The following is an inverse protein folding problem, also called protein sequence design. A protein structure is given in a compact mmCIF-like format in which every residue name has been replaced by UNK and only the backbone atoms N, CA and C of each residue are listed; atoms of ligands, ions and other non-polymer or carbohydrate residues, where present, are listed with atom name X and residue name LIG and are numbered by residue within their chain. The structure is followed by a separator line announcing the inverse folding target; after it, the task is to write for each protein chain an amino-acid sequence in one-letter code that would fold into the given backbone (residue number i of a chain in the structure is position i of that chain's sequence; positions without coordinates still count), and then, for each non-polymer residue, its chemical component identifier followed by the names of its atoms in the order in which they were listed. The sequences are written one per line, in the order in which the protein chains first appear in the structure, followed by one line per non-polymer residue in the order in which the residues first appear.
data_IF_212437876459
#
_entry.id   IF_212437876459
#
_cell.length_a   1.000
_cell.length_b   1.000
_cell.length_c   1.000
_cell.angle_alpha   90.00
_cell.angle_beta   90.00
_cell.angle_gamma   90.00
#
_symmetry.space_group_name_H-M   'P 1'
#
loop_
_entity.id
_entity.type
_entity.pdbx_description
1 polymer ?
#
# COMPACT_ATOMS: atom_id res chain seq x y z
N UNK A 1 -20.54 -13.76 12.18
CA UNK A 1 -19.20 -13.57 12.23
C UNK A 1 -18.18 -12.34 12.17
N UNK A 2 -17.87 -11.63 12.82
CA UNK A 2 -17.06 -10.41 12.68
C UNK A 2 -16.16 -10.35 11.44
N UNK A 3 -16.27 -9.59 10.26
CA UNK A 3 -15.34 -9.34 9.49
C UNK A 3 -14.06 -8.97 10.06
N UNK A 4 -12.82 -9.45 10.98
CA UNK A 4 -11.93 -8.52 10.95
C UNK A 4 -11.11 -8.46 9.77
N UNK A 5 -10.23 -7.12 9.83
CA UNK A 5 -9.37 -7.20 8.94
C UNK A 5 -7.77 -6.89 9.58
N UNK A 6 -6.61 -7.24 8.98
CA UNK A 6 -5.41 -7.01 9.19
C UNK A 6 -4.63 -5.73 8.60
N UNK A 7 -4.17 -4.89 9.44
CA UNK A 7 -3.12 -3.72 8.98
C UNK A 7 -2.04 -3.67 9.18
N UNK A 8 -0.96 -3.45 8.27
CA UNK A 8 0.53 -3.04 8.22
C UNK A 8 1.02 -2.16 8.39
N UNK A 9 1.61 -1.72 9.15
CA UNK A 9 2.50 -0.35 8.94
C UNK A 9 3.02 -0.13 7.74
N UNK A 10 3.10 0.43 7.11
CA UNK A 10 3.96 1.38 5.49
C UNK A 10 5.47 1.16 5.88
N UNK A 11 5.86 1.91 6.97
CA UNK A 11 6.90 1.78 7.31
C UNK A 11 8.25 0.71 7.65
N UNK A 12 7.91 0.09 8.74
CA UNK A 12 8.39 -1.15 8.98
C UNK A 12 7.94 -2.40 8.16
N UNK A 13 6.73 -2.61 7.97
CA UNK A 13 6.33 -3.72 7.33
C UNK A 13 6.16 -4.85 8.76
N UNK A 14 7.05 -4.69 9.65
CA UNK A 14 7.16 -5.13 11.08
C UNK A 14 5.59 -5.51 12.25
N UNK A 15 4.92 -4.58 12.33
CA UNK A 15 3.69 -4.51 13.03
C UNK A 15 2.53 -4.26 11.88
N UNK A 16 1.76 -5.45 12.70
CA UNK A 16 0.35 -5.82 11.75
C UNK A 16 -0.59 -5.87 12.83
N UNK A 17 -1.65 -4.80 12.95
CA UNK A 17 -2.77 -4.62 13.60
C UNK A 17 -4.08 -5.49 13.15
N UNK A 18 -5.09 -5.94 13.97
CA UNK A 18 -6.18 -6.38 13.56
C UNK A 18 -7.79 -5.68 13.81
N UNK A 19 -8.75 -4.98 13.13
CA UNK A 19 -9.36 -4.31 13.39
C UNK A 19 -10.85 -4.96 12.78
N UNK A 20 -12.26 -4.65 13.25
CA UNK A 20 -13.49 -5.38 12.85
C UNK A 20 -14.27 -4.49 12.05
N UNK A 21 -13.40 -3.33 11.60
CA UNK A 21 -14.02 -2.51 10.21
C UNK A 21 -12.91 -2.62 9.14
N UNK A 22 -13.46 -2.25 8.37
CA UNK A 22 -12.99 -2.57 6.61
C UNK A 22 -12.69 -1.16 6.30
N UNK A 23 -11.23 -0.46 6.27
CA UNK A 23 -10.96 0.57 5.92
C UNK A 23 -9.96 0.55 4.94
N UNK A 24 -9.41 1.38 4.05
CA UNK A 24 -8.23 1.17 3.06
C UNK A 24 -7.13 1.38 3.67
N UNK A 25 -7.28 1.76 5.03
CA UNK A 25 -5.68 2.52 5.68
C UNK A 25 -6.20 3.03 6.94
N UNK A 26 -5.70 2.73 8.08
CA UNK A 26 -5.50 3.27 9.65
C UNK A 26 -4.27 4.82 9.57
N UNK A 27 -4.08 5.69 10.52
CA UNK A 27 -3.41 6.93 10.08
C UNK A 27 -3.19 6.26 12.01
N UNK A 28 -2.08 5.82 12.83
CA UNK A 28 -1.74 5.90 14.07
C UNK A 28 0.02 5.59 13.99
N UNK A 29 0.17 6.22 15.16
CA UNK A 29 1.53 6.12 15.64
C UNK A 29 1.80 4.24 15.60
N UNK A 30 3.03 3.87 14.84
CA UNK A 30 3.47 2.57 14.59
C UNK A 30 3.81 2.08 16.50
N UNK A 31 3.31 1.28 17.00
CA UNK A 31 4.18 0.41 18.34
C UNK A 31 5.45 0.22 18.12
N UNK A 32 5.72 -0.64 16.80
CA UNK A 32 7.06 -1.42 16.56
C UNK A 32 8.51 -0.29 16.02
N UNK A 33 7.63 0.65 15.38
CA UNK A 33 9.01 1.72 15.01
C UNK A 33 8.76 3.52 15.72
N UNK A 34 7.51 3.60 16.58
CA UNK A 34 7.20 5.00 16.82
C UNK A 34 6.75 5.77 16.21
N UNK A 35 6.94 6.15 14.64
CA UNK A 35 6.60 6.85 13.84
C UNK A 35 5.27 6.92 13.66
N UNK A 36 4.62 8.44 13.08
CA UNK A 36 3.21 8.05 12.98
C UNK A 36 3.05 8.01 11.21
N UNK A 37 3.00 6.66 11.08
CA UNK A 37 2.16 6.03 9.38
C UNK A 37 1.14 5.64 9.30
N UNK A 38 0.68 5.58 7.95
CA UNK A 38 -0.20 4.41 7.78
C UNK A 38 -0.20 3.16 7.69
N UNK A 39 -1.18 2.27 8.35
CA UNK A 39 -0.99 1.30 8.45
C UNK A 39 -2.41 0.66 6.88
N UNK A 40 -1.70 0.08 5.92
CA UNK A 40 -2.55 -0.65 4.52
C UNK A 40 -3.03 -1.79 4.98
N UNK A 41 -4.30 -1.83 4.55
CA UNK A 41 -5.17 -3.41 4.50
C UNK A 41 -4.74 -4.27 4.06
N UNK A 42 -4.47 -5.70 4.82
CA UNK A 42 -4.24 -6.94 3.70
C UNK A 42 -4.42 -7.17 2.23
N UNK A 43 -5.20 -6.42 2.31
CA UNK A 43 -5.67 -6.54 0.57
C UNK A 43 -4.55 -5.96 -0.08
N UNK A 44 -4.40 -4.80 0.39
CA UNK A 44 -3.58 -3.73 -0.44
C UNK A 44 -2.09 -4.34 -0.11
N UNK A 45 -1.01 -5.28 0.77
CA UNK A 45 -0.23 -5.63 0.81
C UNK A 45 -0.21 -6.93 -0.41
N UNK A 46 -1.31 -7.70 0.05
CA UNK A 46 -1.34 -8.89 -0.96
C UNK A 46 -1.34 -8.37 -2.53
N UNK A 47 -1.66 -7.08 -2.69
CA UNK A 47 -1.37 -6.74 -4.43
C UNK A 47 0.03 -6.41 -4.25
N UNK A 48 0.48 -5.31 -3.49
CA UNK A 48 1.41 -4.75 -3.41
C UNK A 48 2.76 -6.12 -3.95
N UNK A 49 2.95 -7.27 -2.43
CA UNK A 49 3.65 -8.17 -3.43
C UNK A 49 3.48 -9.08 -4.45
N UNK A 50 2.33 -9.27 -4.78
CA UNK A 50 1.92 -9.52 -6.16
C UNK A 50 2.66 -8.59 -6.92
N UNK A 51 2.77 -7.59 -7.30
CA UNK A 51 3.20 -6.60 -8.21
C UNK A 51 4.70 -6.55 -8.19
N UNK A 52 5.25 -6.95 -6.78
CA UNK A 52 6.57 -7.03 -6.56
C UNK A 52 7.22 -7.89 -6.90
N UNK A 53 6.58 -9.16 -6.82
CA UNK A 53 6.74 -11.08 -7.23
C UNK A 53 6.54 -10.59 -9.18
N UNK A 54 5.78 -10.06 -9.68
CA UNK A 54 5.51 -9.52 -10.88
C UNK A 54 5.37 -8.59 -11.59
N UNK A 55 6.45 -7.62 -11.80
CA UNK A 55 6.67 -6.11 -11.84
C UNK A 55 6.06 -6.17 -13.33
N UNK A 56 4.90 -5.37 -13.20
CA UNK A 56 4.34 -5.05 -14.56
C UNK A 56 5.32 -4.55 -16.08
N UNK A 57 5.49 -4.93 -17.03
CA UNK A 57 5.79 -4.46 -18.10
C UNK A 57 5.82 -3.25 -18.80
N UNK A 58 4.47 -3.01 -18.67
CA UNK A 58 3.98 -1.71 -19.28
C UNK A 58 3.77 -0.73 -18.40
N UNK A 59 4.16 -0.37 -17.06
CA UNK A 59 4.21 0.24 -16.18
C UNK A 59 5.44 0.83 -15.20
N UNK A 60 6.12 1.68 -15.09
CA UNK A 60 7.38 1.79 -14.41
C UNK A 60 7.62 1.59 -13.25
N UNK A 61 7.15 0.22 -12.59
CA UNK A 61 7.02 -0.24 -11.29
C UNK A 61 8.64 0.06 -10.54
N UNK A 62 9.18 -0.32 -11.04
CA UNK A 62 11.00 -0.53 -10.55
C UNK A 62 11.48 1.10 -10.54
N UNK A 63 10.69 2.00 -10.99
CA UNK A 63 11.01 3.65 -11.00
C UNK A 63 10.81 4.23 -9.48
N UNK A 64 9.58 3.48 -9.34
CA UNK A 64 8.96 4.00 -8.04
C UNK A 64 9.37 3.39 -6.66
N UNK A 65 9.60 4.44 -5.77
CA UNK A 65 10.37 4.15 -4.22
C UNK A 65 9.34 3.22 -3.88
N UNK A 66 9.04 2.19 -2.56
CA UNK A 66 8.59 1.15 -2.05
C UNK A 66 7.11 2.35 -1.55
N UNK A 67 6.97 3.81 -1.14
CA UNK A 67 5.54 3.99 -0.51
C UNK A 67 4.92 4.35 -1.78
N UNK A 68 5.42 4.79 -3.07
CA UNK A 68 4.27 5.11 -4.30
C UNK A 68 4.24 4.19 -5.15
N UNK A 69 5.12 2.63 -5.03
CA UNK A 69 4.51 1.30 -5.12
C UNK A 69 3.53 0.90 -3.85
N UNK A 70 2.88 0.92 -2.89
CA UNK A 70 2.33 0.69 -2.13
C UNK A 70 1.33 1.68 -2.21
N UNK A 71 1.06 3.06 -2.94
CA UNK A 71 -0.08 4.00 -2.99
C UNK A 71 -0.65 3.31 -4.34
N UNK A 72 0.41 3.22 -5.55
CA UNK A 72 -0.55 2.38 -6.49
C UNK A 72 -1.20 1.25 -6.14
N UNK A 73 -0.53 -0.10 -5.21
CA UNK A 73 -1.32 -0.77 -4.74
C UNK A 73 -2.66 -1.06 -3.88
N UNK A 74 -2.22 0.19 -3.25
CA UNK A 74 -3.70 0.68 -2.86
C UNK A 74 -4.95 0.48 -3.32
N UNK A 75 -5.07 2.06 -4.32
CA UNK A 75 -5.59 2.01 -5.41
C UNK A 75 -6.01 0.60 -6.25
N UNK A 76 -5.69 0.17 -6.39
CA UNK A 76 -5.89 -1.27 -7.72
C UNK A 76 -6.96 -1.87 -6.61
N UNK A 77 -6.05 -2.39 -5.59
CA UNK A 77 -6.91 -3.13 -4.59
C UNK A 77 -8.22 -2.81 -3.67
N UNK A 78 -8.27 -1.38 -4.02
CA UNK A 78 -9.59 -0.36 -3.27
C UNK A 78 -10.24 0.57 -3.91
N UNK A 79 -10.07 0.50 -5.41
CA UNK A 79 -11.07 1.44 -6.05
C UNK A 79 -10.71 0.52 -7.81
N UNK A 80 -11.96 1.08 -8.38
CA UNK A 80 -11.93 0.59 -10.19
C UNK A 80 -10.65 0.83 -10.43
N UNK A 81 -9.63 1.50 -10.01
CA UNK A 81 -8.56 1.45 -10.95
C UNK A 81 -7.40 0.52 -11.51
N UNK A 82 -7.20 1.18 -12.42
CA UNK A 82 -5.92 -0.05 -13.15
C UNK A 82 -4.66 0.57 -13.17
N UNK A 83 -3.30 0.04 -13.74
CA UNK A 83 -2.27 0.32 -13.98
C UNK A 83 -2.05 1.64 -14.82
N UNK A 84 -2.99 1.32 -15.64
CA UNK A 84 -3.23 2.81 -17.18
C UNK A 84 -3.23 3.87 -16.28
N UNK A 85 -4.54 4.12 -15.19
CA UNK A 85 -4.81 5.08 -14.41
C UNK A 85 -3.87 5.73 -13.89
N UNK A 86 -2.37 5.66 -13.45
CA UNK A 86 -1.44 5.92 -13.36
C UNK A 86 0.24 5.95 -14.61
N UNK A 87 0.38 7.40 -14.28
CA UNK A 87 1.47 8.39 -14.84
C UNK A 87 2.70 8.33 -13.69
N UNK A 88 4.04 7.64 -13.92
CA UNK A 88 4.71 7.94 -13.50
C UNK A 88 6.02 8.93 -14.03
N UNK A 89 5.74 10.14 -13.21
CA UNK A 89 6.33 10.78 -13.54
C UNK A 89 7.90 11.62 -12.69
N UNK A 90 8.87 12.22 -13.48
CA UNK A 90 10.09 12.31 -12.67
C UNK A 90 9.28 13.66 -11.87
N UNK A 91 9.72 13.59 -10.62
CA UNK A 91 8.86 14.92 -9.66
C UNK A 91 10.39 16.40 -10.05
N UNK A 92 10.87 16.35 -10.85
CA UNK A 92 11.83 17.22 -11.23
C UNK A 92 11.28 18.29 -12.25
N UNK A 93 10.25 18.69 -11.42
CA UNK A 93 10.09 20.39 -11.54
C UNK A 93 9.62 20.92 -10.75
N UNK A 94 10.20 22.25 -10.28
CA UNK A 94 9.40 22.98 -9.57
C UNK A 94 9.88 23.12 -7.98
#
# INVERSE_FOLDING_TARGET
MSRTRTYRCLNCLDEAVTRSFDTSHLSMTCPSCGSFERFANEAVIEQFESLEASPPSEFDWDRLERREKLLVAERIARTDKTLADFDVTDATEA
#
